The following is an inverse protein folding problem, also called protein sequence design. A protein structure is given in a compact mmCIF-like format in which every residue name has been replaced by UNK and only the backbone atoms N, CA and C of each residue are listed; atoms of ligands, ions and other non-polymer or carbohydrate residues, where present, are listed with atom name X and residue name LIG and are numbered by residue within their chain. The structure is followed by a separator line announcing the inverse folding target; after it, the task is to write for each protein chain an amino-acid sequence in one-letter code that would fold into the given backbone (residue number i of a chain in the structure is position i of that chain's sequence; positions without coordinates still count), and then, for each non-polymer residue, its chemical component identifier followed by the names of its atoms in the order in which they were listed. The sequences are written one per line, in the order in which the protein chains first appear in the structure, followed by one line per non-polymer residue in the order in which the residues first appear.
data_IF_877927514883
#
_entry.id   IF_877927514883
#
_cell.length_a   1.000
_cell.length_b   1.000
_cell.length_c   1.000
_cell.angle_alpha   90.00
_cell.angle_beta   90.00
_cell.angle_gamma   90.00
#
_symmetry.space_group_name_H-M   'P 1'
#
loop_
_entity.id
_entity.type
_entity.pdbx_description
1 polymer ?
#
# COMPACT_ATOMS: atom_id res chain seq x y z
N UNK A 1 -12.38 19.89 -15.78
CA UNK A 1 -11.55 19.59 -14.13
C UNK A 1 -10.82 18.81 -14.41
N UNK A 2 -11.02 17.36 -14.54
CA UNK A 2 -10.94 15.92 -14.85
C UNK A 2 -9.25 16.01 -15.58
N UNK A 3 -8.95 16.86 -16.23
CA UNK A 3 -7.87 16.70 -17.43
C UNK A 3 -6.35 17.88 -16.74
N UNK A 4 -6.74 18.37 -15.30
CA UNK A 4 -5.79 18.98 -14.76
C UNK A 4 -5.04 17.97 -13.50
N UNK A 5 -6.28 17.26 -13.47
CA UNK A 5 -5.69 16.29 -12.20
C UNK A 5 -4.78 15.12 -12.78
N UNK A 6 -5.34 14.75 -13.77
CA UNK A 6 -4.83 13.75 -15.01
C UNK A 6 -3.05 13.92 -14.89
N UNK A 7 -2.76 15.51 -15.75
CA UNK A 7 -1.64 15.77 -16.12
C UNK A 7 -0.69 15.95 -15.07
N UNK A 8 -1.24 16.52 -13.43
CA UNK A 8 -0.48 16.39 -11.84
C UNK A 8 -0.66 14.87 -11.74
N UNK A 9 -0.94 13.91 -11.88
CA UNK A 9 -0.68 12.74 -11.65
C UNK A 9 0.17 12.12 -12.47
N UNK A 10 -0.09 12.20 -14.14
CA UNK A 10 1.17 11.71 -14.31
C UNK A 10 2.99 12.54 -14.58
N UNK A 11 2.91 13.84 -13.78
CA UNK A 11 4.10 14.40 -13.73
C UNK A 11 4.38 14.04 -12.41
N UNK A 12 4.30 13.92 -11.28
CA UNK A 12 4.12 13.24 -10.01
C UNK A 12 4.93 12.13 -10.48
N UNK A 13 4.23 11.13 -11.09
CA UNK A 13 4.71 9.08 -11.51
C UNK A 13 6.03 9.83 -12.49
N UNK A 14 5.89 11.17 -12.91
CA UNK A 14 7.72 11.02 -13.94
C UNK A 14 8.41 11.36 -13.02
N UNK A 15 8.26 12.38 -11.79
CA UNK A 15 9.06 12.62 -10.61
C UNK A 15 9.12 11.39 -9.73
N UNK A 16 8.49 10.53 -9.56
CA UNK A 16 9.01 9.34 -8.91
C UNK A 16 8.22 9.44 -7.36
N UNK A 17 7.63 10.29 -7.17
CA UNK A 17 6.58 10.93 -5.90
C UNK A 17 6.33 9.44 -5.63
N UNK A 18 6.06 8.88 -4.70
CA UNK A 18 5.37 7.64 -3.79
C UNK A 18 4.10 8.19 -3.85
N UNK A 19 3.50 6.84 -4.26
CA UNK A 19 1.83 6.38 -4.74
C UNK A 19 1.03 7.12 -3.53
N UNK A 20 1.40 6.19 -2.67
CA UNK A 20 0.34 7.04 -1.37
C UNK A 20 0.39 8.58 -0.92
N UNK A 21 1.34 9.42 -1.53
CA UNK A 21 1.47 10.38 -1.78
C UNK A 21 0.68 11.20 -2.84
N UNK A 22 0.39 10.46 -3.87
CA UNK A 22 -0.39 10.84 -5.46
C UNK A 22 -1.84 10.76 -5.20
N UNK A 23 -1.92 9.67 -3.72
CA UNK A 23 -3.12 9.88 -4.09
C UNK A 23 -3.71 10.69 -2.98
N UNK A 24 -2.97 10.90 -1.80
CA UNK A 24 -3.67 12.27 -0.94
C UNK A 24 -3.57 13.34 -1.66
N UNK A 25 -2.48 13.93 -2.83
CA UNK A 25 -2.53 15.00 -3.72
C UNK A 25 -3.77 15.55 -4.22
N UNK A 26 -4.41 14.13 -5.08
CA UNK A 26 -5.15 13.68 -6.18
C UNK A 26 -6.06 13.53 -5.54
N UNK A 27 -6.43 13.34 -4.52
CA UNK A 27 -8.01 12.76 -3.93
C UNK A 27 -8.45 11.55 -4.41
N UNK A 28 -7.67 11.07 -6.05
CA UNK A 28 -7.84 9.71 -6.55
C UNK A 28 -8.07 8.82 -5.67
N UNK A 29 -9.27 7.67 -6.25
CA UNK A 29 -9.17 5.87 -5.79
C UNK A 29 -7.63 5.34 -6.28
N UNK A 30 -7.47 4.22 -5.64
CA UNK A 30 -6.22 3.89 -6.33
C UNK A 30 -6.58 3.15 -7.88
N UNK A 31 -7.86 2.68 -8.23
CA UNK A 31 -8.11 2.28 -9.65
C UNK A 31 -8.27 3.36 -10.59
N UNK A 32 -8.59 4.91 -10.02
CA UNK A 32 -8.59 6.07 -11.25
C UNK A 32 -7.02 6.09 -11.37
N UNK A 33 -6.04 5.64 -10.52
CA UNK A 33 -4.70 5.78 -11.14
C UNK A 33 -4.59 4.69 -12.28
N UNK A 34 -5.10 3.58 -12.07
CA UNK A 34 -4.55 2.18 -12.63
C UNK A 34 -5.07 2.80 -14.14
N UNK A 35 -5.99 3.64 -14.59
CA UNK A 35 -6.56 4.32 -15.65
C UNK A 35 -5.65 5.07 -16.01
N UNK A 36 -5.12 6.00 -15.22
CA UNK A 36 -4.15 7.35 -15.40
C UNK A 36 -2.50 6.18 -16.30
N UNK A 37 -2.32 5.44 -15.32
CA UNK A 37 -0.48 4.62 -15.00
C UNK A 37 -1.12 2.98 -14.79
N UNK A 38 -1.41 2.00 -15.38
CA UNK A 38 -1.43 0.81 -14.83
C UNK A 38 -0.03 0.12 -14.63
N UNK A 39 0.87 1.11 -14.99
CA UNK A 39 2.30 0.56 -14.59
C UNK A 39 2.61 0.86 -13.03
N UNK A 40 2.56 2.11 -12.53
CA UNK A 40 2.47 2.76 -11.72
C UNK A 40 1.63 2.40 -10.23
N UNK A 41 0.55 1.95 -10.83
CA UNK A 41 -0.42 1.15 -10.30
C UNK A 41 0.11 -0.43 -9.71
N UNK A 42 0.36 -1.02 -10.69
CA UNK A 42 1.01 -2.57 -10.54
C UNK A 42 2.43 -2.77 -9.27
N UNK A 43 3.07 -1.51 -9.34
CA UNK A 43 4.11 -1.13 -8.67
C UNK A 43 3.56 -1.56 -6.99
N UNK A 44 2.64 -0.19 -7.08
CA UNK A 44 1.81 -0.14 -5.84
C UNK A 44 1.37 -1.28 -5.38
N UNK A 45 0.68 -1.83 -6.36
CA UNK A 45 0.05 -3.27 -5.60
C UNK A 45 0.97 -4.26 -5.19
N UNK A 46 2.24 -4.63 -5.96
CA UNK A 46 2.90 -5.39 -5.94
C UNK A 46 4.06 -4.83 -4.61
N UNK A 47 4.49 -4.41 -4.56
CA UNK A 47 4.60 -3.63 -3.24
C UNK A 47 3.66 -3.88 -1.62
N UNK A 48 2.91 -3.36 -2.08
CA UNK A 48 1.68 -3.62 -0.50
C UNK A 48 1.64 -5.12 -0.47
N UNK A 49 1.91 -6.46 -1.66
CA UNK A 49 1.64 -7.67 -1.59
C UNK A 49 2.50 -8.22 -1.00
N UNK A 50 4.03 -7.22 -1.52
CA UNK A 50 5.25 -7.38 -0.63
C UNK A 50 5.00 -7.59 1.32
N UNK A 51 4.45 -6.63 1.40
CA UNK A 51 4.77 -5.62 2.60
C UNK A 51 3.40 -7.10 3.71
N UNK A 52 2.69 -7.42 2.90
CA UNK A 52 0.81 -8.09 3.79
C UNK A 52 2.41 -9.23 3.58
N UNK A 53 3.14 -10.07 2.85
CA UNK A 53 3.51 -11.43 3.04
C UNK A 53 5.11 -11.09 4.13
N UNK A 54 5.87 -10.42 4.39
CA UNK A 54 6.65 -10.02 5.67
C UNK A 54 5.54 -9.54 6.57
N UNK A 55 4.43 -8.80 6.59
CA UNK A 55 3.53 -9.13 7.96
C UNK A 55 3.48 -10.44 8.38
N UNK A 56 2.68 -11.14 7.79
CA UNK A 56 2.69 -12.69 7.60
C UNK A 56 3.40 -13.70 8.28
N UNK A 57 4.67 -13.38 7.85
CA UNK A 57 6.46 -13.90 8.50
C UNK A 57 6.36 -14.01 9.29
N UNK A 58 6.64 -12.70 9.78
CA UNK A 58 6.80 -11.54 11.09
C UNK A 58 5.93 -12.07 12.09
N UNK A 59 4.50 -12.53 11.80
CA UNK A 59 3.39 -13.05 12.47
C UNK A 59 3.58 -14.35 13.16
N UNK A 60 4.14 -15.01 11.90
CA UNK A 60 4.84 -16.75 12.38
C UNK A 60 5.58 -16.63 12.98
N UNK A 61 6.68 -15.79 13.05
CA UNK A 61 8.31 -15.77 13.55
C UNK A 61 7.46 -15.77 15.13
N UNK A 62 6.40 -14.91 15.49
CA UNK A 62 5.91 -14.26 16.95
C UNK A 62 6.64 -12.82 17.23
N UNK A 63 7.44 -12.09 15.74
CA UNK A 63 7.14 -10.53 16.52
C UNK A 63 6.44 -10.49 17.09
N UNK A 64 6.50 -8.79 17.77
CA UNK A 64 5.45 -7.73 18.21
C UNK A 64 4.96 -6.89 17.29
N UNK A 65 3.25 -6.69 17.82
CA UNK A 65 2.62 -5.69 16.49
C UNK A 65 3.65 -4.49 16.26
N UNK A 66 4.24 -4.00 16.97
CA UNK A 66 4.77 -2.67 17.08
C UNK A 66 5.77 -2.92 15.89
N UNK A 67 7.09 -3.64 15.94
CA UNK A 67 8.00 -4.45 15.72
C UNK A 67 7.73 -4.83 13.57
N UNK A 68 6.23 -5.28 13.59
CA UNK A 68 5.75 -5.34 12.03
C UNK A 68 5.36 -4.17 11.65
N UNK A 69 4.26 -3.15 12.47
CA UNK A 69 4.01 -2.08 12.24
C UNK A 69 4.95 -1.03 11.48
N UNK A 70 6.26 -0.97 12.24
CA UNK A 70 7.93 -0.47 11.91
C UNK A 70 7.83 -0.86 10.71
N UNK A 71 7.93 -2.10 10.37
CA UNK A 71 8.60 -2.34 9.32
C UNK A 71 7.86 -2.38 7.70
N UNK A 72 6.33 -2.51 8.12
CA UNK A 72 5.15 -2.49 6.91
C UNK A 72 4.64 -1.58 7.25
N UNK A 73 5.03 -0.16 7.50
CA UNK A 73 4.01 1.00 7.32
C UNK A 73 2.52 0.48 7.95
N UNK A 74 2.04 -0.93 8.45
CA UNK A 74 0.80 -0.86 8.61
C UNK A 74 -0.07 -0.35 10.16
N UNK A 75 -1.25 0.36 9.57
CA UNK A 75 -1.70 0.66 11.15
C UNK A 75 -1.70 -0.86 12.11
N UNK A 76 -1.62 -0.68 13.60
CA UNK A 76 -1.88 -1.71 14.44
C UNK A 76 -3.31 -2.52 14.09
N UNK A 77 -4.11 -2.02 13.98
CA UNK A 77 -5.80 -2.58 13.85
C UNK A 77 -5.36 -3.32 12.87
N UNK A 78 -4.66 -3.15 11.84
CA UNK A 78 -4.81 -4.32 10.32
C UNK A 78 -3.94 -5.67 10.85
N UNK A 79 -2.52 -4.80 11.60
CA UNK A 79 -1.59 -5.93 11.96
C UNK A 79 -2.40 -7.04 12.99
N UNK A 80 -3.56 -6.54 14.13
CA UNK A 80 -4.08 -7.19 14.77
C UNK A 80 -4.98 -8.49 14.31
N UNK A 81 -5.76 -7.91 12.67
CA UNK A 81 -6.46 -8.79 11.92
C UNK A 81 -5.97 -9.49 11.33
N UNK A 82 -4.47 -9.31 10.90
CA UNK A 82 -3.60 -10.30 10.25
C UNK A 82 -3.42 -11.80 11.23
N UNK A 83 -3.52 -11.44 12.71
CA UNK A 83 -2.69 -12.15 13.46
C UNK A 83 -3.71 -13.41 14.03
N UNK A 84 -5.25 -12.34 14.16
CA UNK A 84 -6.53 -13.38 14.30
C UNK A 84 -6.73 -14.21 12.91
N UNK A 85 -6.49 -14.06 11.80
CA UNK A 85 -6.49 -14.53 10.73
C UNK A 85 -5.45 -15.71 10.51
N UNK A 86 -4.79 -15.36 10.94
CA UNK A 86 -3.46 -16.68 10.96
C UNK A 86 -3.72 -17.62 12.01
N UNK A 87 -3.77 -17.42 13.08
CA UNK A 87 -4.51 -18.29 14.29
C UNK A 87 -6.06 -19.30 13.68
N UNK A 88 -6.76 -18.82 12.97
CA UNK A 88 -7.94 -19.87 12.56
C UNK A 88 -7.64 -20.29 11.48
N UNK A 89 -6.36 -20.57 10.84
CA UNK A 89 -5.37 -21.55 10.07
C UNK A 89 -4.97 -22.45 10.32
N UNK A 90 -4.54 -22.57 11.47
CA UNK A 90 -4.11 -24.17 12.42
C UNK A 90 -4.99 -24.80 12.72
#
# INVERSE_FOLDING_TARGET
MENNIKIMVETLIKEGVDMDLILKASGLAAKEIEEISPIAYGRYVGARKKLLEIAYRMIDLGYKTNEIVKVTGMINSKVEELKTKTKNKK
#
